data_IF_127758272681
#
_entry.id   IF_127758272681
#
_cell.length_a   1.000
_cell.length_b   1.000
_cell.length_c   1.000
_cell.angle_alpha   90.00
_cell.angle_beta   90.00
_cell.angle_gamma   90.00
#
_symmetry.space_group_name_H-M   'P 1'
#
loop_
_entity.id
_entity.type
_entity.pdbx_description
1 polymer ?
#
# COMPACT_ATOMS: atom_id res chain seq x y z
N UNK A 1 -17.59 22.53 -22.15
CA UNK A 1 -17.50 22.32 -20.89
C UNK A 1 -17.10 20.79 -20.64
N UNK A 2 -15.86 20.79 -20.12
CA UNK A 2 -15.19 19.11 -20.01
C UNK A 2 -17.13 18.88 -19.19
N UNK A 3 -16.86 17.81 -19.53
CA UNK A 3 -18.22 16.98 -18.90
C UNK A 3 -17.64 16.86 -17.33
N UNK A 4 -18.74 17.06 -16.65
CA UNK A 4 -18.30 16.89 -14.87
C UNK A 4 -18.82 15.39 -14.80
N UNK A 5 -17.54 14.58 -14.24
CA UNK A 5 -17.52 13.28 -13.63
C UNK A 5 -18.74 13.19 -12.97
N UNK A 6 -19.52 11.79 -13.33
CA UNK A 6 -20.67 11.62 -12.15
C UNK A 6 -19.59 10.72 -11.21
N UNK A 7 -20.10 10.75 -10.12
CA UNK A 7 -18.99 10.14 -9.15
C UNK A 7 -19.69 8.57 -8.99
N UNK A 8 -18.39 7.81 -8.85
CA UNK A 8 -19.18 6.05 -8.93
C UNK A 8 -19.64 6.15 -7.84
N UNK A 9 -20.98 4.98 -8.04
CA UNK A 9 -21.80 4.82 -6.79
C UNK A 9 -21.04 3.71 -5.71
N UNK A 10 -21.00 3.55 -4.67
CA UNK A 10 -20.45 2.53 -3.54
C UNK A 10 -21.26 1.20 -4.15
N UNK A 11 -20.72 0.02 -4.26
CA UNK A 11 -21.26 -1.24 -4.52
C UNK A 11 -21.83 -1.75 -3.22
N UNK A 12 -22.87 -2.18 -2.89
CA UNK A 12 -23.91 -2.64 -1.67
C UNK A 12 -22.86 -3.48 -1.03
N UNK A 13 -22.41 -4.30 -1.68
CA UNK A 13 -21.63 -5.37 -0.75
C UNK A 13 -19.73 -4.79 -0.27
N UNK A 14 -19.87 -3.45 -0.35
CA UNK A 14 -18.58 -2.63 -0.15
C UNK A 14 -19.26 -1.63 1.24
N UNK A 15 -21.06 -1.50 1.74
CA UNK A 15 -21.43 -1.00 2.64
C UNK A 15 -20.44 -0.61 3.67
N UNK A 16 -20.51 -2.22 4.32
CA UNK A 16 -19.64 -2.02 6.09
C UNK A 16 -18.23 -1.48 5.56
N UNK A 17 -17.41 -1.71 4.92
CA UNK A 17 -16.01 -1.53 4.73
C UNK A 17 -15.99 0.19 4.37
N UNK A 18 -17.18 0.40 3.81
CA UNK A 18 -16.57 1.93 3.39
C UNK A 18 -17.00 3.06 4.73
N UNK A 19 -18.17 2.35 5.77
CA UNK A 19 -18.82 2.51 6.62
C UNK A 19 -17.59 2.72 7.97
N UNK A 20 -16.85 1.49 7.67
CA UNK A 20 -15.64 1.58 8.74
C UNK A 20 -14.54 2.23 8.62
N UNK A 21 -14.23 2.39 7.23
CA UNK A 21 -13.40 3.91 6.67
C UNK A 21 -13.20 5.14 7.46
N UNK A 22 -15.01 4.96 7.11
CA UNK A 22 -14.95 6.86 7.99
C UNK A 22 -15.05 7.11 8.64
N UNK A 23 -15.77 5.95 9.29
CA UNK A 23 -15.88 5.74 11.33
C UNK A 23 -14.74 6.08 11.62
N UNK A 24 -13.54 5.00 11.13
CA UNK A 24 -11.80 5.22 11.51
C UNK A 24 -11.44 6.75 12.51
N UNK A 25 -11.67 8.07 11.86
CA UNK A 25 -11.31 8.91 12.11
C UNK A 25 -11.11 9.23 13.66
N UNK A 26 -12.30 9.03 14.20
CA UNK A 26 -12.92 8.67 15.52
C UNK A 26 -11.59 7.88 16.33
N UNK A 27 -11.66 6.85 15.89
CA UNK A 27 -10.63 5.66 16.83
C UNK A 27 -9.46 6.12 16.69
N UNK A 28 -8.65 6.99 15.37
CA UNK A 28 -7.62 7.49 15.28
C UNK A 28 -7.25 8.49 16.27
N UNK A 29 -7.89 9.39 16.35
CA UNK A 29 -8.11 10.50 17.44
C UNK A 29 -8.10 10.33 18.92
N UNK A 30 -8.74 9.09 19.65
CA UNK A 30 -8.58 8.75 19.95
C UNK A 30 -7.49 8.15 20.86
N UNK A 31 -6.80 7.47 19.81
CA UNK A 31 -5.73 6.57 20.44
C UNK A 31 -3.94 6.98 19.88
N UNK A 32 -4.26 8.29 19.33
CA UNK A 32 -3.19 9.43 18.80
C UNK A 32 -2.62 10.05 19.51
N UNK A 33 -3.23 10.55 20.27
CA UNK A 33 -3.59 12.05 21.11
C UNK A 33 -3.51 13.32 20.86
N UNK A 34 -3.70 13.27 19.32
CA UNK A 34 -3.96 14.03 18.33
C UNK A 34 -5.31 14.20 18.21
N UNK A 35 -5.36 15.67 18.14
CA UNK A 35 -6.79 16.52 17.94
C UNK A 35 -7.52 16.01 16.54
N UNK A 36 -8.54 15.89 16.40
CA UNK A 36 -9.75 15.19 15.52
C UNK A 36 -9.73 16.28 14.24
N UNK A 37 -8.44 17.47 13.88
CA UNK A 37 -8.37 17.76 12.53
C UNK A 37 -7.20 17.85 12.32
N UNK A 38 -6.05 17.33 13.28
CA UNK A 38 -4.43 16.93 12.78
C UNK A 38 -4.36 15.48 12.08
N UNK A 39 -5.49 14.74 12.21
CA UNK A 39 -5.25 13.33 11.75
C UNK A 39 -6.28 13.36 10.43
N UNK A 40 -5.21 13.34 9.43
CA UNK A 40 -5.65 13.37 7.77
C UNK A 40 -7.03 12.77 7.51
N UNK A 41 -8.12 13.16 7.05
CA UNK A 41 -9.10 12.37 6.62
C UNK A 41 -8.30 11.66 5.24
N UNK A 42 -9.31 10.11 5.69
CA UNK A 42 -9.38 9.15 4.43
C UNK A 42 -9.92 9.56 3.32
N UNK A 43 -9.71 9.74 2.13
CA UNK A 43 -9.57 9.87 0.95
C UNK A 43 -10.17 8.84 0.22
N UNK A 44 -11.52 8.31 0.14
CA UNK A 44 -12.42 7.11 -0.99
C UNK A 44 -11.98 7.35 -2.28
N UNK A 45 -11.15 6.92 -2.86
CA UNK A 45 -11.23 7.40 -4.53
C UNK A 45 -12.19 6.18 -5.22
N UNK A 46 -12.66 7.05 -5.99
CA UNK A 46 -13.33 6.27 -7.68
C UNK A 46 -12.70 4.85 -7.79
N UNK A 47 -11.16 4.92 -7.99
CA UNK A 47 -10.66 3.41 -8.38
C UNK A 47 -10.76 3.26 -7.60
N UNK A 48 -10.91 3.02 -6.04
CA UNK A 48 -11.21 1.96 -4.81
C UNK A 48 -12.88 1.17 -5.52
N UNK A 49 -13.46 2.50 -5.51
CA UNK A 49 -14.92 1.73 -5.83
C UNK A 49 -15.22 1.15 -6.93
N UNK A 50 -14.59 1.29 -8.11
CA UNK A 50 -14.00 0.67 -9.67
C UNK A 50 -14.05 -0.96 -8.77
N UNK A 51 -12.80 -1.03 -8.41
CA UNK A 51 -11.96 -2.10 -8.37
C UNK A 51 -12.69 -3.27 -6.87
N UNK A 52 -13.65 -3.10 -6.08
CA UNK A 52 -14.37 -3.55 -5.68
C UNK A 52 -15.68 -3.92 -6.09
N UNK A 53 -16.30 -3.26 -6.40
CA UNK A 53 -17.10 -3.59 -7.55
C UNK A 53 -17.02 -4.52 -8.71
N UNK A 54 -15.85 -4.86 -9.43
CA UNK A 54 -15.39 -5.85 -10.40
C UNK A 54 -14.80 -7.23 -9.63
N UNK A 55 -13.85 -6.96 -8.43
CA UNK A 55 -13.39 -7.57 -7.41
C UNK A 55 -14.81 -8.71 -6.66
N UNK A 56 -16.11 -7.99 -6.63
CA UNK A 56 -16.74 -8.68 -5.89
C UNK A 56 -17.86 -9.84 -6.36
N UNK A 57 -18.05 -9.77 -8.51
CA UNK A 57 -18.09 -10.23 -8.90
C UNK A 57 -17.79 -11.69 -8.96
N UNK A 58 -18.91 -12.54 -8.82
CA UNK A 58 -18.67 -14.20 -8.57
C UNK A 58 -18.01 -14.54 -7.30
N UNK A 59 -18.08 -13.72 -6.51
CA UNK A 59 -17.72 -14.05 -4.93
C UNK A 59 -18.90 -14.67 -4.14
N UNK A 60 -18.78 -15.92 -3.26
CA UNK A 60 -19.78 -15.75 -1.94
C UNK A 60 -19.40 -14.24 -0.87
N UNK A 61 -20.54 -14.58 0.37
CA UNK A 61 -20.33 -13.49 0.99
C UNK A 61 -19.63 -13.92 2.12
N UNK A 62 -19.21 -15.00 2.64
CA UNK A 62 -18.30 -15.03 3.24
C UNK A 62 -16.88 -14.73 2.41
N UNK A 63 -16.26 -14.92 0.99
CA UNK A 63 -14.99 -14.41 0.62
C UNK A 63 -15.19 -13.11 0.27
N UNK A 64 -16.29 -12.21 0.27
CA UNK A 64 -16.17 -10.76 0.31
C UNK A 64 -16.05 -10.16 1.42
N UNK A 65 -16.66 -10.99 2.75
CA UNK A 65 -16.35 -10.37 4.27
C UNK A 65 -14.42 -10.54 4.30
N UNK A 66 -14.01 -11.88 3.58
CA UNK A 66 -12.64 -11.74 4.04
C UNK A 66 -11.63 -10.81 3.09
N UNK A 67 -12.27 -10.97 1.86
CA UNK A 67 -11.64 -9.53 1.03
C UNK A 67 -12.06 -8.32 1.92
N UNK A 68 -13.08 -8.02 2.55
CA UNK A 68 -13.07 -6.37 2.87
C UNK A 68 -12.22 -6.57 4.54
N UNK A 69 -12.11 -7.22 4.92
CA UNK A 69 -10.91 -7.15 6.09
C UNK A 69 -9.92 -6.94 5.64
N UNK A 70 -9.16 -7.75 4.51
CA UNK A 70 -7.88 -7.54 4.10
C UNK A 70 -7.77 -6.15 3.56
N UNK A 71 -8.63 -5.52 2.95
CA UNK A 71 -8.94 -4.19 2.47
C UNK A 71 -8.71 -3.55 4.04
N UNK A 72 -9.48 -3.40 4.47
CA UNK A 72 -9.76 -2.56 5.49
C UNK A 72 -8.31 -2.62 6.52
N UNK A 73 -7.69 -3.48 6.72
CA UNK A 73 -6.96 -3.79 7.46
C UNK A 73 -5.43 -3.27 6.87
N UNK A 74 -5.36 -3.48 5.91
CA UNK A 74 -4.24 -2.99 5.21
C UNK A 74 -4.29 -0.98 5.21
N UNK A 75 -5.28 -0.64 4.81
CA UNK A 75 -5.70 1.17 4.98
C UNK A 75 -5.42 0.89 6.43
N UNK A 76 -5.87 0.55 7.37
CA UNK A 76 -5.85 0.56 8.43
C UNK A 76 -4.96 0.70 9.24
N UNK A 77 -3.94 -0.47 8.84
CA UNK A 77 -2.42 -0.15 9.16
C UNK A 77 -1.66 0.84 8.60
N UNK A 78 -1.98 0.97 7.31
CA UNK A 78 -1.31 2.01 6.95
C UNK A 78 -1.63 3.55 7.09
N UNK A 79 -2.27 3.75 7.93
CA UNK A 79 -2.55 5.00 8.30
C UNK A 79 -1.71 5.75 9.78
N UNK A 80 -1.22 4.99 10.67
CA UNK A 80 -0.08 4.68 11.07
C UNK A 80 1.48 5.51 11.20
N UNK A 81 1.53 5.38 9.56
CA UNK A 81 2.27 6.35 8.46
C UNK A 81 1.85 7.51 8.78
N UNK A 82 3.24 8.37 9.08
CA UNK A 82 3.43 10.06 9.02
C UNK A 82 3.08 10.55 7.24
N UNK A 83 1.90 11.04 6.84
CA UNK A 83 1.46 10.80 5.74
C UNK A 83 0.49 12.54 5.93
N UNK A 84 1.12 13.82 4.88
CA UNK A 84 0.03 14.68 4.65
C UNK A 84 -1.24 14.41 4.13
N UNK A 85 -1.39 13.35 3.22
CA UNK A 85 -2.90 12.98 2.95
C UNK A 85 -2.96 11.24 2.85
N UNK A 86 -4.12 10.81 3.66
CA UNK A 86 -4.32 9.32 3.66
C UNK A 86 -5.43 9.34 2.21
N UNK A 87 -5.00 8.65 1.63
CA UNK A 87 -5.88 7.65 0.28
C UNK A 87 -6.05 6.33 -0.07
N UNK A 88 -6.74 5.51 -0.66
CA UNK A 88 -7.10 4.34 -0.53
C UNK A 88 -6.23 4.09 -1.95
N UNK A 89 -5.28 4.90 -2.31
CA UNK A 89 -4.48 4.82 -3.44
C UNK A 89 -3.47 3.05 -3.37
N UNK A 90 -2.82 3.07 -1.98
CA UNK A 90 -2.00 1.89 -1.91
C UNK A 90 -2.23 0.55 -2.22
N UNK A 91 -3.93 0.35 -1.62
CA UNK A 91 -4.68 -0.74 -2.16
C UNK A 91 -5.00 -1.04 -3.87
N UNK A 92 -5.38 0.34 -4.20
CA UNK A 92 -5.96 0.01 -5.39
C UNK A 92 -4.30 -0.35 -6.83
N UNK A 93 -3.48 0.24 -6.35
CA UNK A 93 -1.48 0.24 -7.06
C UNK A 93 -1.18 -0.93 -6.43
N UNK A 94 -1.56 -1.64 -6.04
CA UNK A 94 -1.18 -3.23 -5.22
C UNK A 94 -1.86 -4.17 -6.26
N UNK A 95 -3.55 -4.17 -6.28
CA UNK A 95 -4.42 -4.92 -6.86
C UNK A 95 -5.39 -5.03 -7.98
N UNK A 96 -5.38 -2.85 -8.28
CA UNK A 96 -6.17 -2.97 -9.18
C UNK A 96 -6.41 -3.62 -10.82
N UNK A 97 -4.89 -3.56 -10.76
CA UNK A 97 -4.35 -4.22 -12.37
C UNK A 97 -3.55 -5.65 -12.16
N UNK A 98 -3.86 -6.64 -11.51
CA UNK A 98 -3.23 -7.80 -11.03
C UNK A 98 -2.02 -7.65 -12.63
N UNK A 99 -0.64 -8.21 -12.04
CA UNK A 99 -0.28 -8.84 -13.51
C UNK A 99 -0.70 -10.70 -13.35
N UNK A 100 0.36 -11.03 -14.28
CA UNK A 100 0.43 -12.43 -14.44
C UNK A 100 0.75 -12.76 -13.22
N UNK A 101 0.33 -13.91 -12.43
CA UNK A 101 1.08 -14.28 -11.47
C UNK A 101 1.38 -13.79 -10.17
N UNK A 102 1.07 -12.34 -10.27
CA UNK A 102 0.67 -11.41 -9.42
C UNK A 102 0.33 -12.38 -7.83
N UNK A 103 0.86 -11.75 -6.87
CA UNK A 103 0.19 -12.22 -5.16
C UNK A 103 -1.38 -11.67 -5.08
N UNK A 104 -2.19 -12.82 -5.10
CA UNK A 104 -3.56 -12.54 -4.51
C UNK A 104 -3.82 -11.73 -3.20
N UNK A 105 -4.65 -10.99 -2.88
CA UNK A 105 -4.87 -10.50 -1.58
C UNK A 105 -5.14 -11.48 -0.26
N UNK A 106 -6.49 -13.02 -1.07
CA UNK A 106 -6.74 -13.86 -0.45
C UNK A 106 -5.63 -15.37 -0.51
N UNK A 107 -4.54 -15.04 -1.09
CA UNK A 107 -3.67 -16.32 -1.45
C UNK A 107 -3.17 -16.97 0.20
N UNK A 108 -3.05 -16.25 0.99
CA UNK A 108 -2.79 -16.94 2.04
C UNK A 108 -3.60 -16.42 3.08
N UNK A 109 -3.27 -17.26 4.20
CA UNK A 109 -4.02 -17.07 5.43
C UNK A 109 -4.47 -15.56 6.28
N UNK A 110 -5.82 -14.91 6.91
CA UNK A 110 -5.78 -14.30 7.17
C UNK A 110 -5.01 -13.20 7.87
N UNK A 111 -3.98 -14.67 9.33
CA UNK A 111 -3.31 -14.41 9.97
C UNK A 111 -1.59 -13.94 9.29
N UNK A 112 -1.28 -14.92 8.40
CA UNK A 112 -0.34 -14.54 7.38
C UNK A 112 0.00 -13.23 7.03
N UNK A 113 -1.37 -12.95 6.33
CA UNK A 113 -1.54 -11.60 5.60
C UNK A 113 -1.36 -10.70 6.71
N UNK A 114 -2.03 -9.92 7.45
CA UNK A 114 -1.85 -9.29 8.67
C UNK A 114 -0.36 -9.21 9.23
N UNK A 115 0.54 -10.52 9.44
CA UNK A 115 1.39 -10.19 9.81
C UNK A 115 2.75 -9.82 8.68
N UNK A 116 2.55 -9.50 7.78
CA UNK A 116 3.30 -9.15 6.63
C UNK A 116 2.97 -7.64 6.36
N UNK A 117 1.72 -7.30 6.30
CA UNK A 117 1.45 -5.72 6.47
C UNK A 117 1.97 -4.77 7.54
N UNK A 118 1.73 -5.68 8.89
CA UNK A 118 1.88 -5.07 10.24
C UNK A 118 3.33 -4.92 9.75
N UNK A 119 4.58 -6.11 9.19
CA UNK A 119 5.66 -6.07 9.29
C UNK A 119 6.48 -4.78 8.35
N UNK A 120 5.54 -5.00 7.20
CA UNK A 120 5.74 -4.01 5.82
C UNK A 120 5.87 -2.25 6.71
N UNK A 121 4.30 -2.13 7.87
CA UNK A 121 4.35 -0.76 8.31
C UNK A 121 5.51 -0.39 9.24
N UNK A 122 5.93 -1.36 9.64
CA UNK A 122 6.82 -1.11 11.12
C UNK A 122 8.53 -0.97 10.33
N UNK A 123 8.43 -1.83 8.78
CA UNK A 123 9.85 -1.91 8.02
C UNK A 123 9.44 -0.14 7.58
N UNK A 124 8.42 0.59 6.93
CA UNK A 124 7.82 1.89 6.55
C UNK A 124 8.68 2.82 7.83
N UNK A 125 8.37 2.42 9.53
CA UNK A 125 8.49 3.71 10.22
C UNK A 125 9.84 3.72 10.56
N UNK A 126 10.35 2.63 10.96
CA UNK A 126 11.91 2.04 11.25
C UNK A 126 12.96 2.94 9.83
N UNK A 127 12.56 2.96 8.46
CA UNK A 127 13.37 3.53 7.93
C UNK A 127 12.79 4.93 7.13
N UNK A 128 11.94 5.60 8.03
CA UNK A 128 11.27 6.93 7.72
C UNK A 128 10.68 6.99 6.13
N UNK A 129 10.28 5.80 5.33
CA UNK A 129 9.86 5.28 3.92
C UNK A 129 8.31 5.63 3.82
N UNK A 130 8.20 6.43 2.88
CA UNK A 130 6.36 6.39 2.25
C UNK A 130 6.06 5.00 1.83
N UNK A 131 4.97 4.46 2.70
CA UNK A 131 4.44 3.20 1.81
C UNK A 131 4.00 3.54 0.61
N UNK A 132 3.78 4.83 0.23
CA UNK A 132 3.37 4.85 -1.22
C UNK A 132 5.05 4.63 -2.53
N UNK A 133 6.02 4.66 -1.93
CA UNK A 133 6.95 4.01 -2.32
C UNK A 133 7.03 2.64 -3.09
N UNK A 134 6.94 1.89 -2.25
CA UNK A 134 6.67 0.49 -1.81
C UNK A 134 5.60 0.12 -2.91
N UNK A 135 4.63 0.98 -3.18
CA UNK A 135 3.55 0.63 -3.46
C UNK A 135 2.99 0.76 -4.90
N UNK A 136 4.42 1.33 -5.34
CA UNK A 136 5.06 2.43 -6.69
C UNK A 136 5.65 1.06 -7.22
N UNK A 137 6.42 0.64 -7.09
CA UNK A 137 7.24 -0.99 -7.06
C UNK A 137 6.21 -1.98 -6.81
N UNK A 138 5.65 -2.11 -6.16
CA UNK A 138 4.68 -3.18 -5.87
C UNK A 138 3.03 -2.88 -7.29
N UNK A 139 3.15 -2.11 -8.29
CA UNK A 139 1.81 -1.91 -9.01
C UNK A 139 1.56 -3.15 -9.62
N UNK A 140 0.17 -3.82 -8.94
CA UNK A 140 -0.16 -4.86 -9.86
C UNK A 140 0.42 -5.93 -9.23
N UNK A 141 1.36 -6.22 -8.12
CA UNK A 141 2.20 -7.22 -8.05
C UNK A 141 1.63 -7.73 -6.64
N UNK A 142 0.10 -7.12 -5.86
CA UNK A 142 0.02 -7.18 -4.46
C UNK A 142 1.40 -7.09 -3.70
N UNK A 143 0.74 -7.45 -2.27
CA UNK A 143 1.31 -7.09 -1.04
C UNK A 143 3.59 -7.57 -1.41
N UNK A 144 4.10 -6.85 -1.43
CA UNK A 144 5.39 -7.73 -1.28
C UNK A 144 6.15 -8.91 -0.03
N UNK A 145 7.03 -9.42 -0.60
CA UNK A 145 7.45 -10.64 0.77
C UNK A 145 8.22 -9.26 1.25
N UNK A 146 8.34 -9.63 2.72
CA UNK A 146 8.74 -8.66 4.02
C UNK A 146 9.95 -9.13 4.33
N UNK A 147 11.28 -9.92 3.86
CA UNK A 147 12.03 -10.56 4.06
C UNK A 147 12.72 -9.71 3.02
N UNK A 148 12.66 -9.95 1.37
CA UNK A 148 13.04 -9.05 0.18
C UNK A 148 13.06 -7.57 0.35
N UNK A 149 11.87 -7.05 1.03
CA UNK A 149 11.92 -5.59 1.42
C UNK A 149 12.84 -5.28 2.41
N UNK A 150 12.83 -6.09 3.52
CA UNK A 150 13.79 -5.67 4.48
C UNK A 150 15.64 -5.55 4.20
N UNK A 151 15.73 -7.14 3.55
CA UNK A 151 17.18 -6.65 2.53
C UNK A 151 17.32 -5.40 1.62
N UNK A 152 16.12 -5.26 1.06
CA UNK A 152 16.90 -4.05 0.37
C UNK A 152 16.40 -2.96 1.00
N UNK A 153 15.90 -2.36 2.27
CA UNK A 153 15.72 -1.15 3.04
C UNK A 153 17.02 -1.11 3.69
N UNK A 154 17.79 -2.08 4.11
CA UNK A 154 19.27 -2.20 4.93
C UNK A 154 19.81 -2.24 3.61
N UNK A 155 20.56 -2.45 2.59
CA UNK A 155 20.85 -2.07 1.57
C UNK A 155 20.82 -0.73 1.21
N UNK A 156 19.95 -0.54 1.06
CA UNK A 156 19.57 0.95 0.87
C UNK A 156 20.06 2.16 2.06
N UNK A 157 19.77 1.76 3.36
CA UNK A 157 20.79 2.38 4.30
C UNK A 157 22.27 2.32 4.49
N UNK A 158 22.93 1.25 4.19
CA UNK A 158 24.29 0.75 4.25
C UNK A 158 24.43 1.47 3.30
N UNK A 159 23.85 1.95 1.73
CA UNK A 159 25.01 2.54 0.54
C UNK A 159 24.33 3.91 0.45
N UNK A 160 23.73 4.38 1.42
CA UNK A 160 23.43 5.69 1.64
C UNK A 160 22.36 6.00 0.77
N UNK A 161 21.61 5.42 -0.01
CA UNK A 161 20.93 5.02 -1.48
C UNK A 161 19.56 5.76 -0.69
N UNK A 162 18.70 6.48 -1.27
CA UNK A 162 17.43 6.89 -1.19
C UNK A 162 16.64 5.86 -1.88
N UNK A 163 15.58 5.64 -1.53
CA UNK A 163 14.54 4.37 -2.02
C UNK A 163 13.60 5.11 -3.11
N UNK A 164 13.90 6.42 -3.51
CA UNK A 164 13.10 7.06 -4.28
C UNK A 164 13.78 6.84 -5.26
N UNK A 165 15.04 7.01 -5.58
CA UNK A 165 16.03 6.67 -6.50
C UNK A 165 15.60 5.20 -7.25
N UNK A 166 15.14 4.29 -7.00
CA UNK A 166 15.21 3.12 -7.05
C UNK A 166 13.40 3.08 -7.55
N UNK A 167 12.58 3.49 -6.84
CA UNK A 167 11.03 3.23 -6.77
C UNK A 167 10.92 3.07 -8.24
N UNK A 168 11.21 3.93 -9.55
CA UNK A 168 10.79 4.05 -10.57
C UNK A 168 11.43 3.26 -11.71
N UNK A 169 12.76 2.26 -11.30
CA UNK A 169 13.15 1.81 -11.81
C UNK A 169 13.10 0.68 -12.49
N UNK A 170 12.51 0.02 -11.83
CA UNK A 170 11.64 -1.18 -12.09
C UNK A 170 10.45 -1.52 -11.92
N UNK A 171 9.28 -2.86 -11.77
CA UNK A 171 8.51 -3.38 -11.06
C UNK A 171 9.04 -4.31 -10.27
N UNK A 172 8.64 -4.44 -8.76
CA UNK A 172 8.49 -5.22 -7.80
C UNK A 172 9.66 -5.10 -6.90
N UNK A 173 10.11 -5.78 -6.05
CA UNK A 173 10.57 -4.91 -4.95
C UNK A 173 12.43 -5.99 -5.47
N UNK A 174 13.76 -5.23 -5.73
CA UNK A 174 14.34 -5.90 -6.46
C UNK A 174 14.94 -6.65 -5.33
N UNK A 175 15.52 -7.73 -5.64
CA UNK A 175 16.87 -8.41 -5.04
C UNK A 175 18.34 -7.59 -5.03
N UNK A 176 19.22 -8.08 -3.92
CA UNK A 176 20.23 -7.08 -3.58
C UNK A 176 21.15 -7.17 -4.98
N UNK A 177 21.00 -8.57 -5.51
CA UNK A 177 21.97 -8.50 -6.92
C UNK A 177 21.37 -7.60 -8.28
N UNK A 178 19.91 -8.09 -7.89
CA UNK A 178 19.27 -6.76 -9.24
C UNK A 178 19.91 -5.34 -9.01
N UNK A 179 19.69 -4.97 -7.58
CA UNK A 179 19.99 -3.51 -7.44
C UNK A 179 21.53 -3.37 -7.84
N UNK A 180 22.72 -4.10 -7.50
CA UNK A 180 24.05 -4.00 -8.31
C UNK A 180 24.31 -3.81 -9.56
N UNK A 181 23.37 -4.66 -10.47
CA UNK A 181 23.33 -4.30 -11.77
C UNK A 181 22.34 -3.13 -11.79
N UNK A 182 21.49 -2.77 -11.39
CA UNK A 182 20.68 -1.49 -11.66
C UNK A 182 21.51 -0.01 -11.64
N UNK A 183 22.06 -0.25 -10.43
CA UNK A 183 22.86 1.04 -10.63
C UNK A 183 24.41 0.99 -10.74
N UNK A 184 25.00 0.00 -11.58
CA UNK A 184 26.49 -0.01 -11.74
C UNK A 184 27.30 0.58 -10.71
N UNK A 185 28.58 0.09 -10.58
CA UNK A 185 29.48 0.35 -9.58
C UNK A 185 29.76 2.07 -9.42
N UNK A 186 29.79 2.59 -10.74
CA UNK A 186 29.75 3.91 -10.76
C UNK A 186 29.28 5.18 -10.54
N UNK A 187 27.90 4.63 -10.37
CA UNK A 187 26.38 5.58 -9.89
C UNK A 187 26.42 6.19 -8.73
N UNK A 188 26.62 4.53 -7.89
CA UNK A 188 27.16 4.93 -6.35
C UNK A 188 27.76 6.15 -5.82
N UNK A 189 28.97 6.12 -6.02
CA UNK A 189 29.70 7.22 -5.82
C UNK A 189 28.88 7.89 -5.75
N UNK A 190 28.29 8.90 -7.33
CA UNK A 190 28.15 9.80 -7.70
C UNK A 190 26.63 10.21 -6.82
N UNK A 191 25.66 9.34 -6.01
CA UNK A 191 24.79 9.49 -5.28
C UNK A 191 25.25 9.59 -3.72
N UNK A 192 26.28 9.56 -3.80
CA UNK A 192 27.25 9.73 -2.18
C UNK A 192 27.40 10.93 -1.59
N UNK A 193 27.88 11.74 -3.20
CA UNK A 193 28.34 13.04 -3.41
C UNK A 193 27.20 14.30 -2.98
N UNK A 194 25.44 14.06 -2.93
CA UNK A 194 24.84 15.31 -2.96
C UNK A 194 23.92 14.96 -1.83
#
# INVERSE_FOLDING_TARGET
MPGEKRPTPNPPEAKYLIRNLERRRRLLARFSEKKSGEIPELVIKDTLLKFLDKSYNGKTSEEIVDFNKRIYMLLNRSASLPVRKQDTAPVTSMYAYQQKGARRINEQTYKKFLSEVKKIIELCQEHGISLKSITGMQNGLGVPDTGVLDKLLQWCADKKVDLKSITGMQMGIPTVEVLSALLGEGKLETIQKI
#
